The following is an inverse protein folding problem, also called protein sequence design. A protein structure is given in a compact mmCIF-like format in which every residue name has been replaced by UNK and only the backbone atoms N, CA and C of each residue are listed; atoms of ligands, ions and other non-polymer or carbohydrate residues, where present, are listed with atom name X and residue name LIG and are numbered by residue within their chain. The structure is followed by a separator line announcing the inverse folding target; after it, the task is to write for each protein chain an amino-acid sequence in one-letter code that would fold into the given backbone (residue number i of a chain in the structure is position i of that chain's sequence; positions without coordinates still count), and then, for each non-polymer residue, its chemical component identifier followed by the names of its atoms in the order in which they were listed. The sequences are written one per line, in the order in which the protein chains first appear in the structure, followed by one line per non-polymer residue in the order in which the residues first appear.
data_IF_746857749061
#
_entry.id   IF_746857749061
#
_cell.length_a   1.000
_cell.length_b   1.000
_cell.length_c   1.000
_cell.angle_alpha   90.00
_cell.angle_beta   90.00
_cell.angle_gamma   90.00
#
_symmetry.space_group_name_H-M   'P 1'
#
loop_
_entity.id
_entity.type
_entity.pdbx_description
1 polymer ?
#
# COMPACT_ATOMS: atom_id res chain seq x y z
N UNK A 1 13.85 -53.92 -24.27
CA UNK A 1 14.14 -52.93 -23.62
C UNK A 1 14.15 -53.63 -21.98
N UNK A 2 15.37 -53.26 -21.42
CA UNK A 2 15.22 -54.00 -20.05
C UNK A 2 14.04 -52.74 -19.07
N UNK A 3 13.62 -53.03 -18.19
CA UNK A 3 12.19 -52.58 -17.46
C UNK A 3 13.21 -51.43 -16.33
N UNK A 4 15.00 -52.10 -16.48
CA UNK A 4 15.59 -51.23 -15.14
C UNK A 4 16.30 -49.48 -15.77
N UNK A 5 16.25 -49.97 -16.81
CA UNK A 5 16.57 -48.85 -17.68
C UNK A 5 15.40 -47.48 -17.74
N UNK A 6 14.35 -47.87 -18.21
CA UNK A 6 12.87 -47.29 -18.38
C UNK A 6 12.46 -46.80 -16.73
N UNK A 7 13.38 -47.22 -15.29
CA UNK A 7 12.82 -46.81 -14.33
C UNK A 7 13.49 -45.79 -13.75
N UNK A 8 15.22 -46.11 -14.36
CA UNK A 8 16.10 -44.71 -14.25
C UNK A 8 16.01 -43.64 -14.82
N UNK A 9 15.44 -43.67 -15.70
CA UNK A 9 14.76 -42.96 -17.01
C UNK A 9 14.04 -41.78 -16.44
N UNK A 10 12.93 -42.73 -15.94
CA UNK A 10 11.35 -42.65 -15.12
C UNK A 10 12.33 -41.15 -14.37
N UNK A 11 12.82 -41.95 -13.01
CA UNK A 11 13.14 -41.42 -12.22
C UNK A 11 14.22 -39.96 -12.13
N UNK A 12 15.05 -40.26 -13.02
CA UNK A 12 15.86 -38.85 -13.61
C UNK A 12 15.02 -37.75 -14.07
N UNK A 13 13.69 -38.06 -14.91
CA UNK A 13 13.03 -37.06 -15.23
C UNK A 13 11.86 -36.21 -14.25
N UNK A 14 11.62 -37.40 -12.93
CA UNK A 14 11.65 -36.89 -11.87
C UNK A 14 11.92 -36.12 -11.28
N UNK A 15 13.47 -36.51 -10.96
CA UNK A 15 14.14 -35.71 -10.60
C UNK A 15 14.75 -34.32 -11.10
N UNK A 16 14.59 -34.12 -12.48
CA UNK A 16 14.93 -32.77 -13.39
C UNK A 16 13.85 -31.99 -13.37
N UNK A 17 12.37 -32.51 -13.36
CA UNK A 17 11.47 -31.71 -13.42
C UNK A 17 11.24 -31.33 -12.39
N UNK A 18 11.18 -32.12 -10.86
CA UNK A 18 11.21 -31.67 -9.40
C UNK A 18 12.48 -30.46 -9.07
N UNK A 19 13.67 -30.09 -9.68
CA UNK A 19 14.05 -29.14 -9.42
C UNK A 19 14.22 -28.24 -10.49
N UNK A 20 13.87 -28.09 -11.61
CA UNK A 20 13.07 -27.16 -12.60
C UNK A 20 12.10 -26.30 -11.86
N UNK A 21 11.21 -27.21 -11.63
CA UNK A 21 9.86 -26.85 -10.84
C UNK A 21 10.46 -25.67 -9.60
N UNK A 22 11.17 -26.45 -8.97
CA UNK A 22 11.75 -25.58 -7.58
C UNK A 22 12.04 -24.32 -7.92
N UNK A 23 13.44 -24.65 -9.08
CA UNK A 23 14.12 -23.39 -8.94
C UNK A 23 12.74 -22.41 -9.17
N UNK A 24 12.34 -22.80 -10.81
CA UNK A 24 11.65 -21.39 -11.42
C UNK A 24 10.96 -21.06 -10.60
N UNK A 25 10.18 -21.49 -9.54
CA UNK A 25 9.39 -21.16 -8.09
C UNK A 25 10.10 -20.35 -7.43
N UNK A 26 11.38 -20.82 -7.10
CA UNK A 26 11.98 -20.06 -6.51
C UNK A 26 12.30 -18.49 -6.80
N UNK A 27 12.85 -18.72 -8.14
CA UNK A 27 13.05 -17.43 -8.69
C UNK A 27 11.74 -16.71 -9.01
N UNK A 28 10.25 -16.82 -9.36
CA UNK A 28 9.22 -16.31 -9.68
C UNK A 28 8.54 -15.45 -8.23
N UNK A 29 9.07 -16.51 -7.11
CA UNK A 29 8.07 -16.01 -5.91
C UNK A 29 9.00 -15.06 -5.23
N UNK A 30 10.59 -14.85 -5.44
CA UNK A 30 11.35 -13.68 -5.03
C UNK A 30 11.27 -12.36 -5.84
N UNK A 31 10.88 -12.52 -7.10
CA UNK A 31 10.32 -11.42 -8.25
C UNK A 31 9.18 -10.87 -7.74
N UNK A 32 8.16 -11.65 -7.53
CA UNK A 32 6.79 -11.49 -6.80
C UNK A 32 6.72 -10.76 -5.66
N UNK A 33 7.60 -11.25 -4.65
CA UNK A 33 7.69 -10.67 -3.22
C UNK A 33 7.71 -9.27 -3.59
N UNK A 34 8.89 -9.13 -4.45
CA UNK A 34 9.59 -7.55 -4.15
C UNK A 34 8.13 -6.66 -5.10
N UNK A 35 7.75 -7.15 -6.06
CA UNK A 35 6.48 -6.21 -6.80
C UNK A 35 5.92 -6.14 -5.95
N UNK A 36 5.26 -7.13 -5.23
CA UNK A 36 4.38 -6.80 -4.21
C UNK A 36 4.52 -5.93 -3.13
N UNK A 37 5.67 -6.15 -2.32
CA UNK A 37 5.91 -5.44 -1.24
C UNK A 37 6.36 -4.00 -1.96
N UNK A 38 7.09 -3.56 -3.04
CA UNK A 38 6.64 -2.27 -3.75
C UNK A 38 5.41 -1.45 -4.03
N UNK A 39 4.74 -2.52 -4.66
CA UNK A 39 3.44 -1.92 -4.28
C UNK A 39 2.56 -1.54 -2.97
N UNK A 40 2.76 -2.31 -2.21
CA UNK A 40 2.25 -1.85 -1.01
C UNK A 40 2.62 -0.91 -0.47
N UNK A 41 3.82 -0.88 -0.43
CA UNK A 41 5.10 0.09 0.21
C UNK A 41 3.78 1.37 -0.50
N UNK A 42 4.33 1.66 -2.15
CA UNK A 42 4.02 2.72 -2.84
C UNK A 42 2.47 3.48 -2.23
N UNK A 43 1.48 2.35 -2.01
CA UNK A 43 0.54 2.58 -1.55
C UNK A 43 -0.08 3.30 -0.36
N UNK A 44 0.81 2.18 0.68
CA UNK A 44 0.89 3.29 1.93
C UNK A 44 1.72 4.59 2.28
N UNK A 45 2.46 5.06 1.23
CA UNK A 45 3.53 6.31 1.10
C UNK A 45 2.88 7.44 0.04
N UNK A 46 1.91 7.39 -0.65
CA UNK A 46 1.60 7.97 -1.71
C UNK A 46 0.91 9.10 -1.19
N UNK A 47 -0.15 8.47 -0.15
CA UNK A 47 -1.20 9.61 0.26
C UNK A 47 0.01 10.97 1.23
N UNK A 48 1.00 10.39 1.89
CA UNK A 48 1.66 10.89 2.98
C UNK A 48 2.86 12.00 1.91
N UNK A 49 3.18 11.45 1.01
CA UNK A 49 3.84 12.54 -0.39
C UNK A 49 3.25 13.81 -0.90
N UNK A 50 2.03 13.39 -0.93
CA UNK A 50 0.89 14.31 -0.99
C UNK A 50 0.79 15.70 -0.25
N UNK A 51 0.41 14.79 0.97
CA UNK A 51 0.65 15.74 1.92
C UNK A 51 1.50 16.72 2.26
N UNK A 52 2.67 16.18 1.77
CA UNK A 52 3.83 17.13 2.42
C UNK A 52 3.82 18.04 1.14
N UNK A 53 3.60 17.21 -0.42
CA UNK A 53 3.80 18.40 -1.32
C UNK A 53 2.31 19.84 -1.26
N UNK A 54 1.60 19.09 -0.86
CA UNK A 54 0.52 20.21 -0.23
C UNK A 54 1.40 21.23 0.41
N UNK A 55 1.60 21.02 1.55
CA UNK A 55 2.67 21.47 2.54
C UNK A 55 3.22 22.55 2.07
N UNK A 56 4.35 21.99 1.37
CA UNK A 56 5.48 22.43 0.44
C UNK A 56 4.51 23.62 -0.50
N UNK A 57 3.44 23.78 -1.33
CA UNK A 57 2.64 24.70 -1.70
C UNK A 57 2.01 25.94 -0.67
N UNK A 58 1.67 25.44 -0.03
CA UNK A 58 1.55 26.11 1.12
C UNK A 58 1.71 27.34 2.01
N UNK A 59 3.43 27.00 2.22
CA UNK A 59 4.34 27.80 2.50
C UNK A 59 5.02 28.38 1.37
N UNK A 60 5.19 27.97 -0.07
CA UNK A 60 5.05 28.96 -0.91
C UNK A 60 4.49 30.30 -1.20
N UNK A 61 2.98 30.19 -0.36
CA UNK A 61 2.28 30.81 -0.58
C UNK A 61 1.88 32.36 0.23
N UNK A 62 3.00 32.51 1.12
CA UNK A 62 3.39 33.17 2.22
C UNK A 62 2.36 33.55 2.94
N UNK A 63 1.28 33.16 2.86
CA UNK A 63 0.09 33.37 3.85
C UNK A 63 0.25 34.15 5.43
N UNK A 64 -0.47 34.75 6.01
CA UNK A 64 -0.34 35.33 7.05
C UNK A 64 -0.88 34.43 8.36
N UNK A 65 -1.09 33.67 8.24
CA UNK A 65 -2.00 32.64 8.93
C UNK A 65 -1.06 31.63 10.32
N UNK A 66 -0.42 32.15 11.59
CA UNK A 66 0.40 31.21 12.18
C UNK A 66 -0.15 30.01 12.58
N UNK A 67 -1.22 29.82 12.54
CA UNK A 67 -2.38 28.84 12.96
C UNK A 67 -1.62 27.49 12.12
N UNK A 68 -2.14 28.30 10.63
CA UNK A 68 -1.66 27.01 9.48
C UNK A 68 -0.43 26.56 9.46
N UNK A 69 0.55 27.34 9.47
CA UNK A 69 2.70 26.74 9.72
C UNK A 69 2.44 26.20 10.73
N UNK A 70 1.95 26.31 12.15
CA UNK A 70 2.09 24.84 13.33
C UNK A 70 1.64 24.10 12.68
N UNK A 71 0.47 23.89 11.95
CA UNK A 71 -0.34 22.53 11.68
C UNK A 71 0.70 22.18 10.65
N UNK A 72 1.65 22.73 9.66
CA UNK A 72 2.02 22.15 8.48
C UNK A 72 3.20 21.95 9.24
N UNK A 73 4.27 22.48 10.15
CA UNK A 73 5.29 21.44 10.87
C UNK A 73 4.78 20.27 11.62
N UNK A 74 3.97 20.90 12.33
CA UNK A 74 3.48 19.11 13.02
C UNK A 74 2.88 18.01 11.98
N UNK A 75 2.37 18.10 11.01
CA UNK A 75 2.28 17.46 9.94
C UNK A 75 3.98 16.80 9.25
N UNK A 76 4.63 17.48 9.09
CA UNK A 76 6.08 17.75 8.93
C UNK A 76 6.80 16.34 9.81
N UNK A 77 6.25 16.81 10.63
CA UNK A 77 7.62 16.49 11.61
C UNK A 77 6.73 14.80 12.11
N UNK A 78 5.47 14.87 12.47
CA UNK A 78 4.76 13.54 12.59
C UNK A 78 5.14 12.67 11.06
N UNK A 79 5.11 12.91 9.52
CA UNK A 79 5.97 12.30 8.52
C UNK A 79 7.55 12.13 9.04
N UNK A 80 8.24 12.87 9.26
CA UNK A 80 9.54 12.38 9.37
C UNK A 80 10.25 11.63 10.89
N UNK A 81 8.91 11.16 11.49
CA UNK A 81 9.70 10.03 12.64
C UNK A 81 8.55 9.05 11.83
N UNK A 82 8.39 8.55 10.91
CA UNK A 82 7.91 7.36 10.32
C UNK A 82 9.32 6.84 10.09
N UNK A 83 9.24 5.38 10.68
CA UNK A 83 10.45 4.41 10.17
C UNK A 83 10.36 3.95 8.74
N UNK A 84 11.24 3.85 7.91
CA UNK A 84 10.85 3.13 6.07
C UNK A 84 11.20 2.06 6.45
N UNK A 85 11.58 1.44 7.70
CA UNK A 85 11.18 -0.48 7.10
C UNK A 85 10.54 -0.96 7.77
N UNK A 86 10.21 -2.62 7.65
CA UNK A 86 9.40 -3.70 7.40
C UNK A 86 9.19 -4.38 8.70
N UNK A 87 9.81 -4.05 9.99
CA UNK A 87 9.77 -4.17 11.41
C UNK A 87 8.08 -4.76 11.81
N UNK A 88 7.37 -5.47 12.62
CA UNK A 88 6.16 -5.42 12.72
C UNK A 88 5.93 -4.43 14.04
N UNK A 89 7.02 -4.19 14.44
CA UNK A 89 6.21 -2.74 15.67
C UNK A 89 6.43 -1.79 14.93
N UNK A 90 6.94 -1.77 13.74
CA UNK A 90 7.04 0.23 12.94
C UNK A 90 5.92 -0.04 11.91
N UNK A 91 5.29 -1.20 11.26
CA UNK A 91 3.93 -1.32 10.73
C UNK A 91 3.08 -0.72 11.72
N UNK A 92 2.70 -1.43 13.03
CA UNK A 92 1.75 -1.05 13.64
C UNK A 92 2.18 0.91 14.16
N UNK A 93 3.12 1.34 14.25
CA UNK A 93 3.55 2.38 14.49
C UNK A 93 3.18 3.24 13.72
N UNK A 94 3.24 2.91 12.33
CA UNK A 94 2.99 3.92 11.13
C UNK A 94 1.47 3.70 10.96
N UNK A 95 0.43 2.83 11.57
CA UNK A 95 -1.05 2.62 11.28
C UNK A 95 -1.33 3.74 12.05
N UNK A 96 -0.93 3.60 13.28
CA UNK A 96 -1.50 4.50 14.44
C UNK A 96 -0.58 6.42 14.19
N UNK A 97 0.21 6.45 13.75
CA UNK A 97 0.96 7.39 13.35
C UNK A 97 -0.25 8.35 12.37
N UNK A 98 -0.64 7.42 10.95
CA UNK A 98 -1.74 7.89 10.23
C UNK A 98 -3.04 8.25 10.46
N UNK A 99 -3.27 7.71 11.55
CA UNK A 99 -4.60 8.18 11.97
C UNK A 99 -4.64 9.87 12.29
N UNK A 100 -3.62 9.68 13.24
CA UNK A 100 -2.68 11.15 14.10
C UNK A 100 -2.72 12.07 13.09
N UNK A 101 -2.06 11.96 11.64
CA UNK A 101 -1.80 13.02 10.60
C UNK A 101 -3.03 13.08 9.61
N UNK A 102 -3.71 12.31 9.16
CA UNK A 102 -5.06 12.62 8.97
C UNK A 102 -6.29 13.60 9.47
N UNK A 103 -5.76 13.59 10.94
CA UNK A 103 -6.79 14.39 11.44
C UNK A 103 -5.69 15.57 11.49
N UNK A 104 -4.57 15.69 11.76
CA UNK A 104 -3.95 17.28 11.32
C UNK A 104 -4.10 17.87 10.41
N UNK A 105 -4.09 17.06 9.34
CA UNK A 105 -4.13 17.36 7.68
C UNK A 105 -5.80 17.80 8.02
N UNK A 106 -6.28 17.47 8.13
CA UNK A 106 -7.98 17.85 8.16
C UNK A 106 -8.09 19.73 8.76
N UNK A 107 -7.29 19.65 9.74
CA UNK A 107 -7.00 21.16 10.36
C UNK A 107 -6.24 21.94 9.35
N UNK A 108 -5.42 21.75 8.51
CA UNK A 108 -4.77 22.44 7.35
C UNK A 108 -5.50 22.48 6.44
N UNK A 109 -6.58 21.74 6.21
CA UNK A 109 -7.47 21.95 4.72
C UNK A 109 -8.81 23.07 5.16
N UNK A 110 -9.13 22.91 6.68
CA UNK A 110 -10.04 24.09 6.99
C UNK A 110 -9.35 25.37 7.30
N UNK A 111 -8.30 24.79 7.97
CA UNK A 111 -7.45 26.77 7.54
C UNK A 111 -7.13 27.42 5.64
N UNK A 112 -6.64 26.60 5.43
CA UNK A 112 -6.75 26.90 3.65
C UNK A 112 -7.99 27.53 3.10
N UNK A 113 -9.18 26.58 3.45
CA UNK A 113 -10.74 26.95 3.20
C UNK A 113 -10.91 28.19 3.51
N UNK A 114 -10.87 28.75 4.37
CA UNK A 114 -11.34 30.00 5.23
C UNK A 114 -10.75 31.36 4.77
N UNK A 115 -9.18 30.53 4.58
CA UNK A 115 -8.46 31.97 3.80
C UNK A 115 -8.99 32.07 2.28
N UNK A 116 -9.14 31.21 1.79
CA UNK A 116 -9.79 31.17 -0.02
C UNK A 116 -11.09 31.20 -0.26
N UNK A 117 -12.03 31.44 1.09
CA UNK A 117 -13.58 31.67 0.48
C UNK A 117 -13.62 33.07 -0.76
N UNK A 118 -14.02 31.70 -1.87
CA UNK A 118 -14.37 32.27 -3.18
C UNK A 118 -16.19 32.22 -2.91
N UNK A 119 -16.56 32.60 -2.90
CA UNK A 119 -17.87 32.56 -2.52
C UNK A 119 -19.16 32.09 -3.40
N UNK A 120 -18.57 30.76 -4.40
CA UNK A 120 -19.26 29.55 -5.04
C UNK A 120 -18.59 28.43 -5.52
N UNK A 121 -17.50 27.65 -4.34
CA UNK A 121 -16.94 26.79 -4.28
C UNK A 121 -16.90 26.03 -3.66
N UNK A 122 -17.56 24.60 -4.06
CA UNK A 122 -17.30 23.17 -3.11
C UNK A 122 -16.29 23.31 -1.52
N UNK A 123 -16.67 23.16 -0.56
CA UNK A 123 -16.03 22.74 0.64
C UNK A 123 -14.58 21.41 0.02
N UNK A 124 -13.62 22.10 0.14
CA UNK A 124 -12.33 21.06 -0.24
C UNK A 124 -12.45 20.22 1.21
N UNK A 125 -12.95 18.75 1.47
CA UNK A 125 -12.95 18.07 2.83
C UNK A 125 -11.66 17.11 2.12
N UNK A 126 -10.90 16.21 3.51
CA UNK A 126 -10.24 15.58 3.03
C UNK A 126 -10.74 14.07 2.42
N UNK A 127 -12.02 13.80 2.64
CA UNK A 127 -12.27 12.84 1.82
C UNK A 127 -12.05 12.77 0.16
N UNK A 128 -12.34 13.84 -0.64
CA UNK A 128 -12.18 14.55 -1.68
C UNK A 128 -10.63 14.52 -2.19
N UNK A 129 -9.85 14.80 -1.22
CA UNK A 129 -8.33 15.14 -1.04
C UNK A 129 -7.68 13.55 -1.46
N UNK A 130 -8.33 12.60 -0.61
CA UNK A 130 -8.10 11.11 -0.23
C UNK A 130 -8.72 10.35 -2.36
N UNK A 131 -9.82 10.70 -2.16
CA UNK A 131 -10.19 10.37 -3.85
C UNK A 131 -9.43 10.74 -4.82
N UNK A 132 -9.13 11.87 -4.52
CA UNK A 132 -8.21 12.75 -5.74
C UNK A 132 -6.93 11.96 -6.19
N UNK A 133 -6.49 11.77 -4.65
CA UNK A 133 -5.32 10.85 -4.31
C UNK A 133 -5.16 9.39 -4.97
N UNK A 134 -6.20 9.10 -4.69
CA UNK A 134 -6.71 7.20 -5.60
C UNK A 134 -7.01 7.23 -6.91
N UNK A 135 -7.42 8.82 -7.22
CA UNK A 135 -7.84 8.56 -9.31
C UNK A 135 -6.28 9.05 -9.40
N UNK A 136 -5.56 10.06 -8.95
CA UNK A 136 -3.99 10.05 -9.46
C UNK A 136 -2.83 8.40 -9.26
N UNK A 137 -3.02 7.76 -8.34
CA UNK A 137 -2.45 6.91 -7.73
C UNK A 137 -3.02 5.46 -8.30
N UNK A 138 -3.90 5.28 -9.33
CA UNK A 138 -5.00 4.41 -9.43
C UNK A 138 -5.53 3.25 -8.32
N UNK A 139 -6.08 2.73 -8.75
CA UNK A 139 -6.66 1.55 -7.79
C UNK A 139 -5.29 0.25 -8.05
N UNK A 140 -4.39 0.39 -7.08
CA UNK A 140 -3.42 -0.76 -7.46
C UNK A 140 -4.47 -1.93 -7.28
N UNK A 141 -4.74 -2.85 -7.52
CA UNK A 141 -5.42 -4.10 -7.09
C UNK A 141 -3.99 -4.84 -6.60
N UNK A 142 -4.39 -5.27 -5.57
CA UNK A 142 -3.32 -6.45 -5.32
C UNK A 142 -3.79 -7.87 -6.39
N UNK A 143 -2.45 -8.13 -6.82
CA UNK A 143 -3.30 -9.44 -7.67
C UNK A 143 -2.85 -10.55 -6.46
N UNK A 144 -3.50 -10.87 -6.01
CA UNK A 144 -3.95 -11.92 -5.03
C UNK A 144 -4.10 -13.08 -5.72
N UNK A 145 -2.92 -13.89 -6.21
CA UNK A 145 -3.48 -15.11 -6.39
C UNK A 145 -4.93 -16.02 -5.61
N UNK A 146 -5.58 -16.18 -6.55
CA UNK A 146 -7.27 -16.88 -6.26
C UNK A 146 -7.94 -16.73 -5.41
N UNK A 147 -8.81 -15.06 -5.93
CA UNK A 147 -10.25 -15.00 -5.08
C UNK A 147 -11.11 -16.57 -5.34
N UNK A 148 -10.85 -17.23 -6.66
CA UNK A 148 -11.43 -18.29 -6.28
C UNK A 148 -10.96 -19.68 -6.16
N UNK A 149 -9.34 -19.83 -5.30
CA UNK A 149 -9.29 -21.00 -4.53
C UNK A 149 -9.88 -20.81 -2.52
N UNK A 150 -10.57 -19.36 -2.60
CA UNK A 150 -11.07 -19.33 -1.36
C UNK A 150 -12.22 -19.36 -1.15
N UNK A 151 -12.85 -19.74 -2.49
CA UNK A 151 -14.66 -20.39 -2.54
C UNK A 151 -14.69 -21.71 -2.84
N UNK A 152 -13.36 -22.08 -3.08
CA UNK A 152 -13.16 -23.65 -3.13
C UNK A 152 -13.15 -24.45 -2.01
N UNK A 153 -12.42 -23.73 -1.10
CA UNK A 153 -12.43 -24.44 0.53
C UNK A 153 -13.41 -24.43 1.37
N UNK A 154 -14.27 -23.23 1.18
CA UNK A 154 -15.50 -23.05 1.57
C UNK A 154 -16.61 -24.46 1.52
N UNK A 155 -16.89 -24.41 0.33
CA UNK A 155 -17.41 -25.40 -0.33
C UNK A 155 -17.38 -27.03 0.04
N UNK A 156 -16.23 -27.11 0.27
CA UNK A 156 -15.84 -28.66 0.48
C UNK A 156 -16.02 -28.82 1.99
N UNK A 157 -15.61 -27.99 2.86
CA UNK A 157 -15.98 -28.26 3.92
C UNK A 157 -17.42 -28.15 4.93
N UNK A 158 -18.34 -27.29 3.60
CA UNK A 158 -19.78 -27.86 4.03
C UNK A 158 -19.99 -29.06 3.57
N UNK A 159 -19.73 -29.97 2.90
CA UNK A 159 -19.95 -31.21 2.03
C UNK A 159 -20.20 -32.14 2.86
N UNK A 160 -19.24 -32.49 4.32
CA UNK A 160 -18.84 -33.52 5.15
C UNK A 160 -19.26 -33.56 6.27
N UNK A 161 -20.15 -32.39 6.78
CA UNK A 161 -21.18 -32.32 7.57
C UNK A 161 -22.26 -32.93 7.76
N UNK A 162 -23.05 -33.60 6.67
CA UNK A 162 -24.44 -34.57 6.60
C UNK A 162 -23.93 -35.89 6.80
#
# INVERSE_FOLDING_TARGET
MNTDELLFLEEQFYQEGYEEGRNENLKNNLIEGKEFGLQVGFQRFVLLGQMVGMCDVLDSLQLKNNSLFKNIANVRELISSIELNNKEENVESLEKTLVKLKNKFRLILLSFQREFKHNDRKPINFDNFEDLSRAIAGEIKGFVEDEDATDAKTTQDQAQAW
#
